data_IF_801991378199
#
_entry.id   IF_801991378199
#
_cell.length_a   1.000
_cell.length_b   1.000
_cell.length_c   1.000
_cell.angle_alpha   90.00
_cell.angle_beta   90.00
_cell.angle_gamma   90.00
#
_symmetry.space_group_name_H-M   'P 1'
#
loop_
_entity.id
_entity.type
_entity.pdbx_description
1 polymer ?
#
# COMPACT_ATOMS: atom_id res chain seq x y z
N UNK A 1 -24.84 -23.11 -37.93
CA UNK A 1 -24.55 -21.89 -37.08
C UNK A 1 -24.96 -20.56 -38.45
N UNK A 2 -25.66 -19.46 -38.58
CA UNK A 2 -25.76 -18.44 -39.35
C UNK A 2 -24.45 -17.60 -39.26
N UNK A 3 -24.02 -16.95 -40.31
CA UNK A 3 -22.99 -16.28 -39.92
C UNK A 3 -23.25 -15.09 -39.46
N UNK A 4 -22.63 -15.48 -38.31
CA UNK A 4 -21.83 -14.65 -36.68
C UNK A 4 -20.58 -14.28 -36.00
N UNK A 5 -20.60 -13.38 -35.46
CA UNK A 5 -19.15 -13.54 -34.22
C UNK A 5 -19.15 -14.56 -33.31
N UNK A 6 -18.41 -15.45 -33.02
CA UNK A 6 -18.71 -16.60 -32.19
C UNK A 6 -18.46 -15.65 -31.05
N UNK A 7 -18.93 -16.48 -29.71
CA UNK A 7 -18.67 -15.91 -28.01
C UNK A 7 -17.68 -15.84 -27.81
N UNK A 8 -16.77 -16.51 -28.15
CA UNK A 8 -15.52 -16.50 -27.90
C UNK A 8 -14.82 -15.38 -28.37
N UNK A 9 -15.21 -15.11 -29.84
CA UNK A 9 -14.33 -13.61 -30.21
C UNK A 9 -15.37 -12.18 -29.06
N UNK A 10 -16.48 -12.63 -29.17
CA UNK A 10 -17.17 -11.84 -28.52
C UNK A 10 -16.75 -11.33 -26.76
N UNK A 11 -16.51 -12.34 -26.27
CA UNK A 11 -16.15 -12.64 -25.23
C UNK A 11 -14.76 -11.88 -24.82
N UNK A 12 -13.47 -12.06 -25.94
CA UNK A 12 -12.20 -11.53 -26.00
C UNK A 12 -12.64 -9.98 -25.95
N UNK A 13 -13.61 -9.43 -27.00
CA UNK A 13 -13.61 -7.89 -27.78
C UNK A 13 -14.20 -7.72 -26.07
N UNK A 14 -15.16 -7.95 -25.30
CA UNK A 14 -15.85 -7.16 -24.26
C UNK A 14 -14.61 -6.86 -22.85
N UNK A 15 -13.97 -8.15 -23.13
CA UNK A 15 -12.59 -8.58 -22.43
C UNK A 15 -11.56 -7.22 -22.36
N UNK A 16 -11.31 -6.45 -23.82
CA UNK A 16 -10.07 -6.17 -24.57
C UNK A 16 -11.00 -4.54 -23.88
N UNK A 17 -12.08 -4.25 -23.41
CA UNK A 17 -12.62 -2.66 -22.82
C UNK A 17 -12.90 -2.81 -21.71
N UNK A 18 -13.29 -3.71 -21.07
CA UNK A 18 -13.07 -3.99 -19.57
C UNK A 18 -12.54 -5.36 -19.01
N UNK A 19 -10.88 -5.18 -18.48
CA UNK A 19 -10.54 -6.65 -17.99
C UNK A 19 -10.79 -6.86 -16.70
N UNK A 20 -11.87 -6.09 -16.31
CA UNK A 20 -12.50 -6.62 -14.77
C UNK A 20 -13.80 -7.17 -14.80
N UNK A 21 -14.26 -7.01 -15.73
CA UNK A 21 -15.58 -7.77 -16.23
C UNK A 21 -16.07 -9.28 -15.63
N UNK A 22 -17.32 -9.54 -15.05
CA UNK A 22 -17.60 -10.43 -15.26
C UNK A 22 -18.19 -11.32 -16.29
N UNK A 23 -17.77 -12.55 -17.09
CA UNK A 23 -18.05 -12.58 -17.99
C UNK A 23 -18.70 -14.37 -17.55
N UNK A 24 -20.27 -14.37 -17.49
CA UNK A 24 -21.19 -15.88 -17.62
C UNK A 24 -21.68 -16.20 -19.21
N UNK A 25 -21.14 -17.37 -19.50
CA UNK A 25 -21.52 -18.27 -20.25
C UNK A 25 -22.29 -18.87 -20.67
N UNK A 26 -23.29 -19.04 -20.86
CA UNK A 26 -24.19 -20.24 -21.48
C UNK A 26 -23.84 -21.11 -22.65
N UNK A 27 -24.31 -22.07 -21.72
CA UNK A 27 -23.48 -23.73 -22.31
C UNK A 27 -24.99 -24.46 -23.23
N UNK A 28 -25.05 -25.30 -24.04
CA UNK A 28 -25.89 -26.58 -24.00
C UNK A 28 -25.28 -27.29 -24.35
N UNK A 29 -24.39 -28.56 -23.59
CA UNK A 29 -24.25 -29.49 -24.06
C UNK A 29 -23.43 -30.24 -25.09
N UNK A 30 -22.82 -29.18 -26.22
CA UNK A 30 -22.45 -29.74 -27.14
C UNK A 30 -20.89 -28.92 -28.04
N UNK A 31 -20.84 -28.10 -27.94
CA UNK A 31 -20.19 -27.41 -28.71
C UNK A 31 -18.60 -26.24 -28.09
N UNK A 32 -18.71 -26.16 -27.02
CA UNK A 32 -17.27 -25.40 -26.68
C UNK A 32 -17.22 -25.85 -25.04
N UNK A 33 -16.25 -26.62 -25.28
CA UNK A 33 -15.43 -26.51 -23.63
C UNK A 33 -15.06 -25.09 -22.75
N UNK A 34 -15.84 -25.65 -21.78
CA UNK A 34 -14.73 -24.16 -20.48
C UNK A 34 -13.72 -23.72 -20.83
N UNK A 35 -13.26 -24.49 -20.88
CA UNK A 35 -11.36 -24.73 -21.10
C UNK A 35 -10.94 -23.54 -22.19
N UNK A 36 -11.92 -23.80 -23.21
CA UNK A 36 -10.98 -23.12 -24.67
C UNK A 36 -11.38 -21.74 -24.10
N UNK A 37 -12.53 -21.00 -23.96
CA UNK A 37 -13.02 -19.89 -23.49
C UNK A 37 -11.72 -19.49 -22.57
N UNK A 38 -11.72 -19.60 -21.68
CA UNK A 38 -10.85 -19.29 -20.17
C UNK A 38 -9.48 -18.77 -20.75
N UNK A 39 -9.06 -19.84 -22.11
CA UNK A 39 -7.64 -19.58 -22.75
C UNK A 39 -7.67 -18.06 -23.53
N UNK A 40 -8.71 -17.49 -24.01
CA UNK A 40 -8.98 -16.50 -24.69
C UNK A 40 -9.40 -14.89 -24.00
N UNK A 41 -10.47 -15.31 -22.66
CA UNK A 41 -11.17 -14.24 -22.47
C UNK A 41 -10.56 -13.89 -21.33
N UNK A 42 -9.71 -14.34 -20.25
CA UNK A 42 -9.21 -13.75 -19.35
C UNK A 42 -9.40 -14.94 -18.30
N UNK A 43 -8.78 -14.72 -16.88
CA UNK A 43 -8.68 -15.16 -15.51
C UNK A 43 -9.70 -16.35 -15.35
N UNK A 44 -9.37 -17.44 -15.26
CA UNK A 44 -10.65 -18.13 -14.75
C UNK A 44 -11.71 -17.93 -13.84
N UNK A 45 -11.66 -17.47 -12.58
CA UNK A 45 -12.09 -16.75 -11.50
C UNK A 45 -13.41 -15.62 -11.92
N UNK A 46 -12.96 -15.29 -12.95
CA UNK A 46 -13.91 -14.39 -13.81
C UNK A 46 -14.60 -14.90 -15.20
N UNK A 47 -14.45 -16.06 -15.65
CA UNK A 47 -15.59 -16.64 -16.30
C UNK A 47 -16.57 -17.86 -15.40
N UNK A 48 -18.28 -17.27 -15.81
CA UNK A 48 -19.16 -18.24 -14.85
C UNK A 48 -19.77 -19.31 -16.08
N UNK A 49 -20.11 -20.26 -16.05
CA UNK A 49 -20.82 -21.04 -16.52
C UNK A 49 -22.13 -21.53 -16.47
N UNK A 50 -23.19 -21.09 -17.04
CA UNK A 50 -24.69 -21.70 -16.83
C UNK A 50 -24.92 -23.09 -17.79
N UNK A 51 -25.64 -24.14 -17.53
CA UNK A 51 -25.57 -25.21 -18.47
C UNK A 51 -27.33 -24.79 -18.91
N UNK A 52 -27.64 -25.20 -20.29
CA UNK A 52 -29.13 -25.50 -20.29
C UNK A 52 -29.57 -26.38 -20.02
N UNK A 53 -30.52 -26.90 -19.54
CA UNK A 53 -31.89 -25.59 -19.42
C UNK A 53 -31.83 -25.03 -18.06
N UNK A 54 -32.08 -23.66 -18.19
CA UNK A 54 -31.57 -22.97 -17.15
C UNK A 54 -32.98 -22.45 -16.64
N UNK A 55 -33.19 -21.78 -15.98
CA UNK A 55 -34.61 -20.99 -15.09
C UNK A 55 -34.13 -19.82 -15.11
N UNK A 56 -35.12 -18.79 -15.13
CA UNK A 56 -34.51 -17.01 -15.42
C UNK A 56 -34.07 -16.76 -14.24
N UNK A 57 -34.97 -17.54 -13.50
CA UNK A 57 -34.30 -16.53 -11.62
C UNK A 57 -32.96 -17.11 -11.79
N UNK A 58 -32.52 -18.07 -12.20
CA UNK A 58 -30.85 -18.67 -11.82
C UNK A 58 -29.79 -17.20 -12.64
N UNK A 59 -30.55 -17.20 -13.68
CA UNK A 59 -29.23 -15.73 -14.61
C UNK A 59 -29.93 -14.06 -14.25
N UNK A 60 -30.68 -14.22 -13.73
CA UNK A 60 -31.12 -12.75 -12.39
C UNK A 60 -30.31 -13.16 -11.27
N UNK A 61 -30.41 -13.67 -10.53
CA UNK A 61 -29.48 -13.98 -9.38
C UNK A 61 -27.67 -14.25 -9.38
N UNK A 62 -27.38 -14.47 -10.89
CA UNK A 62 -26.12 -14.67 -10.98
C UNK A 62 -25.51 -13.63 -11.47
N UNK A 63 -27.18 -13.04 -12.30
CA UNK A 63 -26.32 -11.60 -13.29
C UNK A 63 -25.98 -10.37 -11.89
N UNK A 64 -26.95 -11.02 -10.93
CA UNK A 64 -27.14 -9.52 -9.87
C UNK A 64 -25.48 -9.76 -8.83
N UNK A 65 -25.72 -10.95 -8.33
CA UNK A 65 -24.54 -10.99 -8.19
C UNK A 65 -22.89 -10.72 -8.37
N UNK A 66 -23.09 -11.03 -9.65
CA UNK A 66 -21.89 -10.66 -10.48
C UNK A 66 -21.63 -9.55 -10.65
N UNK A 67 -22.46 -8.43 -10.66
CA UNK A 67 -22.62 -7.12 -11.44
C UNK A 67 -22.68 -6.31 -9.83
N UNK A 68 -22.77 -6.41 -8.64
CA UNK A 68 -22.30 -6.24 -6.97
C UNK A 68 -20.93 -6.62 -6.88
N UNK A 69 -20.67 -7.77 -6.76
CA UNK A 69 -19.29 -8.42 -7.13
C UNK A 69 -17.90 -7.69 -7.29
N UNK A 70 -18.41 -7.47 -9.34
CA UNK A 70 -17.77 -6.25 -9.90
C UNK A 70 -17.75 -4.94 -9.35
N UNK A 71 -18.66 -4.37 -8.96
CA UNK A 71 -18.75 -2.97 -8.09
C UNK A 71 -17.89 -2.97 -6.83
N UNK A 72 -18.14 -4.10 -6.06
CA UNK A 72 -17.28 -4.07 -4.77
C UNK A 72 -15.59 -4.00 -5.12
N UNK A 73 -15.50 -4.77 -6.14
CA UNK A 73 -14.11 -4.76 -6.26
C UNK A 73 -13.16 -3.58 -6.92
N UNK A 74 -14.16 -3.50 -7.89
CA UNK A 74 -13.82 -1.33 -7.85
C UNK A 74 -13.70 -0.57 -7.10
N UNK A 75 -14.82 -1.12 -5.86
CA UNK A 75 -14.54 0.45 -5.12
C UNK A 75 -13.34 0.13 -4.01
N UNK A 76 -13.16 -1.03 -3.92
CA UNK A 76 -12.13 -1.64 -2.97
C UNK A 76 -10.63 -1.40 -4.08
N UNK A 77 -10.36 -1.19 -5.19
CA UNK A 77 -9.56 -1.03 -5.80
C UNK A 77 -9.28 0.24 -5.69
N UNK A 78 -10.45 1.45 -6.04
CA UNK A 78 -10.63 3.07 -5.75
C UNK A 78 -9.98 3.14 -4.73
N UNK A 79 -9.75 2.72 -3.67
CA UNK A 79 -10.25 3.02 -1.98
C UNK A 79 -8.56 2.70 -1.94
N UNK A 80 -8.34 1.63 -2.28
CA UNK A 80 -6.54 1.00 -1.82
C UNK A 80 -5.46 2.44 -3.01
N UNK A 81 -5.85 2.68 -4.02
CA UNK A 81 -4.92 3.34 -4.46
C UNK A 81 -4.97 5.01 -3.99
N UNK A 82 -5.93 5.40 -3.33
CA UNK A 82 -6.67 6.62 -2.77
C UNK A 82 -5.95 6.63 -1.34
N UNK A 83 -5.92 5.58 -0.33
CA UNK A 83 -4.59 5.10 0.79
C UNK A 83 -3.40 5.07 0.01
N UNK A 84 -2.84 4.58 -0.88
CA UNK A 84 -1.30 4.35 -1.57
C UNK A 84 -0.88 5.83 -1.52
N UNK A 85 -2.56 6.85 -2.10
CA UNK A 85 -1.80 8.09 -2.60
C UNK A 85 -1.81 8.98 -1.16
N UNK A 86 -2.38 8.89 0.10
CA UNK A 86 -2.65 9.15 1.78
C UNK A 86 -1.45 8.82 2.18
N UNK A 87 -0.77 7.93 1.80
CA UNK A 87 0.72 7.20 2.36
C UNK A 87 1.83 8.27 2.05
N UNK A 88 1.72 8.33 0.69
CA UNK A 88 2.70 9.11 0.11
C UNK A 88 2.68 10.51 0.77
N UNK A 89 1.43 11.01 0.59
CA UNK A 89 1.34 12.41 1.50
C UNK A 89 1.81 12.92 2.71
N UNK A 90 1.82 11.46 3.56
CA UNK A 90 1.91 11.68 5.15
C UNK A 90 3.77 11.64 4.97
N UNK A 91 4.32 10.80 4.07
CA UNK A 91 5.53 10.51 4.16
C UNK A 91 6.17 11.78 3.87
N UNK A 92 5.59 12.62 2.86
CA UNK A 92 6.23 13.63 2.40
C UNK A 92 6.09 14.87 3.16
N UNK A 93 5.23 15.18 4.22
CA UNK A 93 4.57 15.83 5.60
C UNK A 93 5.51 15.43 6.63
N UNK A 94 5.90 14.68 7.14
CA UNK A 94 6.66 13.89 8.00
C UNK A 94 8.19 14.54 7.30
N UNK A 95 8.47 13.91 6.12
CA UNK A 95 9.74 14.33 5.89
C UNK A 95 10.27 15.57 6.30
N UNK A 96 8.73 16.71 5.67
CA UNK A 96 9.14 18.32 5.52
C UNK A 96 9.22 18.67 7.16
N UNK A 97 8.33 18.18 8.27
CA UNK A 97 8.35 19.24 9.50
C UNK A 97 9.52 18.06 10.21
N UNK A 98 9.88 17.01 9.90
CA UNK A 98 11.30 16.69 10.52
C UNK A 98 12.59 17.18 10.55
N UNK A 99 12.72 18.02 9.11
CA UNK A 99 13.52 19.36 8.25
C UNK A 99 13.41 20.78 8.96
N UNK A 100 12.37 20.91 9.39
CA UNK A 100 11.78 22.24 10.05
C UNK A 100 11.79 21.99 11.53
N UNK A 101 11.58 20.88 12.07
CA UNK A 101 11.86 20.57 13.62
C UNK A 101 13.91 21.23 13.50
N UNK A 102 14.62 20.20 12.75
CA UNK A 102 15.92 20.13 12.70
C UNK A 102 16.52 20.88 13.11
N UNK A 103 16.14 22.35 11.89
CA UNK A 103 16.34 23.73 11.72
C UNK A 103 16.09 24.35 12.98
N UNK A 104 14.87 24.47 13.44
CA UNK A 104 14.47 24.91 14.64
C UNK A 104 14.91 24.70 15.83
N UNK A 105 15.22 23.27 15.69
CA UNK A 105 16.33 22.93 17.01
C UNK A 105 17.66 23.62 16.98
N UNK A 106 18.01 23.63 15.56
CA UNK A 106 19.84 23.85 15.12
C UNK A 106 19.86 25.68 15.79
N UNK A 107 18.70 26.29 15.48
CA UNK A 107 18.69 27.74 15.73
C UNK A 107 18.18 27.86 17.28
N UNK A 108 17.84 27.08 17.89
CA UNK A 108 17.52 27.20 19.41
C UNK A 108 18.60 26.58 20.40
N UNK A 109 19.37 25.81 19.51
CA UNK A 109 20.97 25.78 20.45
C UNK A 109 22.09 25.88 20.05
N UNK A 110 22.31 26.63 18.90
CA UNK A 110 23.23 27.24 18.36
C UNK A 110 23.26 28.77 18.38
N UNK A 111 24.38 29.55 18.06
CA UNK A 111 24.75 30.87 18.77
C UNK A 111 24.98 31.32 16.82
N UNK A 112 23.96 32.57 17.00
CA UNK A 112 23.69 33.00 15.02
C UNK A 112 25.20 33.38 14.48
N UNK A 113 26.00 33.66 15.36
CA UNK A 113 26.98 34.82 14.77
C UNK A 113 28.16 33.40 14.92
N UNK A 114 28.29 32.25 15.79
CA UNK A 114 29.45 31.76 15.72
C UNK A 114 29.26 30.11 15.27
N UNK A 115 27.96 29.87 14.77
CA UNK A 115 27.62 28.29 14.82
C UNK A 115 28.41 27.89 16.00
N UNK A 116 28.30 27.95 16.91
CA UNK A 116 29.02 27.48 18.04
C UNK A 116 27.55 26.96 19.09
N UNK A 117 27.61 26.25 19.66
CA UNK A 117 26.61 25.79 20.66
C UNK A 117 26.22 26.54 21.93
N UNK A 118 24.87 27.31 22.20
CA UNK A 118 24.73 28.26 22.81
C UNK A 118 24.59 27.68 23.94
N UNK A 119 24.54 29.18 25.20
CA UNK A 119 23.90 28.17 26.38
C UNK A 119 22.67 27.27 26.55
N UNK A 120 21.67 27.43 26.34
CA UNK A 120 20.48 26.78 26.02
C UNK A 120 21.30 25.23 26.00
N UNK A 121 21.94 24.85 25.01
CA UNK A 121 22.52 24.06 24.46
C UNK A 121 23.37 23.37 25.78
N UNK A 122 24.36 23.94 26.15
CA UNK A 122 25.34 23.70 27.58
C UNK A 122 24.99 22.88 28.40
N UNK A 123 23.62 23.89 29.25
CA UNK A 123 22.53 23.44 29.78
C UNK A 123 22.25 22.23 30.14
N UNK A 124 21.47 21.94 28.39
CA UNK A 124 20.90 21.07 28.50
C UNK A 124 21.85 19.51 28.69
N UNK A 125 23.17 19.90 28.01
CA UNK A 125 24.21 18.78 27.87
C UNK A 125 24.46 18.50 29.53
N UNK A 126 24.73 19.22 30.25
CA UNK A 126 24.91 19.51 31.74
C UNK A 126 23.88 18.64 32.33
N UNK A 127 22.84 19.41 32.36
CA UNK A 127 21.69 18.47 33.22
C UNK A 127 21.16 16.90 32.40
N UNK A 128 21.55 16.26 31.61
CA UNK A 128 21.68 15.29 30.62
C UNK A 128 22.63 14.36 31.65
N UNK A 129 23.86 14.84 31.89
CA UNK A 129 24.87 14.61 32.12
C UNK A 129 24.91 14.12 33.94
N UNK A 130 24.34 15.56 34.44
CA UNK A 130 24.09 15.46 35.66
C UNK A 130 22.61 13.96 36.04
N UNK A 131 21.77 13.85 35.21
CA UNK A 131 20.70 12.22 35.31
C UNK A 131 21.58 11.20 34.95
N UNK A 132 22.46 11.10 34.53
CA UNK A 132 23.19 10.00 34.49
C UNK A 132 24.00 9.09 35.77
N UNK A 133 23.49 8.44 36.73
CA UNK A 133 23.91 7.34 37.65
C UNK A 133 24.99 6.97 37.14
N UNK A 134 26.35 7.50 37.72
CA UNK A 134 27.56 6.46 37.20
C UNK A 134 28.58 6.75 36.39
N UNK A 135 29.24 7.94 36.26
CA UNK A 135 30.57 7.84 36.18
C UNK A 135 31.20 9.36 36.62
N UNK A 136 31.37 9.64 38.04
CA UNK A 136 32.11 10.07 39.07
C UNK A 136 33.52 9.34 39.18
N UNK A 137 34.44 9.86 38.21
CA UNK A 137 35.65 9.76 38.32
C UNK A 137 36.10 9.14 39.54
N UNK A 138 36.59 8.21 39.94
CA UNK A 138 37.08 8.20 40.73
C UNK A 138 38.56 8.56 40.59
N UNK A 139 39.24 9.55 40.84
CA UNK A 139 40.25 10.48 41.12
C UNK A 139 41.30 9.87 42.47
N UNK A 140 41.69 8.66 41.90
CA UNK A 140 42.63 8.16 42.85
C UNK A 140 43.71 8.86 42.80
N UNK A 141 44.04 9.77 43.74
CA UNK A 141 45.71 10.21 44.38
C UNK A 141 46.41 9.07 44.14
N UNK A 142 47.18 9.53 42.89
CA UNK A 142 48.71 8.73 42.73
C UNK A 142 49.33 9.42 43.48
N UNK A 143 49.78 8.53 44.81
CA UNK A 143 50.90 8.69 46.03
C UNK A 143 51.89 9.12 45.04
N UNK A 144 53.05 9.57 45.40
CA UNK A 144 54.57 9.66 44.83
C UNK A 144 54.98 8.59 45.42
N UNK A 145 56.25 8.11 45.03
CA UNK A 145 56.96 7.10 45.89
C UNK A 145 58.15 8.52 46.35
N UNK A 146 58.50 8.29 47.40
CA UNK A 146 60.04 9.33 47.34
C UNK A 146 60.91 7.74 47.51
N UNK A 147 61.80 7.95 46.64
CA UNK A 147 63.02 7.87 46.31
C UNK A 147 64.23 7.95 47.29
N UNK A 148 64.63 6.95 48.31
CA UNK A 148 65.86 6.97 49.16
C UNK A 148 67.16 6.96 48.23
#
# INVERSE_FOLDING_TARGET
MPPGIDGRETARRIRALDPEINLCIVTGFSDFSPIEISKVAGPADKIFYIAKPFEVAEIVQTATALAHRWQVDRELTAAREQLAAQIVQLEEQSAELAANESRAIHMATHDSLTDAPNRLAFLRALGDRAKRPGLSSTTRWATWPATH
#
